data_IF_760574429107
#
_entry.id   IF_760574429107
#
_cell.length_a   1.000
_cell.length_b   1.000
_cell.length_c   1.000
_cell.angle_alpha   90.00
_cell.angle_beta   90.00
_cell.angle_gamma   90.00
#
_symmetry.space_group_name_H-M   'P 1'
#
loop_
_entity.id
_entity.type
_entity.pdbx_description
1 polymer ?
#
# COMPACT_ATOMS: atom_id res chain seq x y z
N UNK A 1 -2.23 0.08 -14.79
CA UNK A 1 -2.86 -0.24 -13.53
C UNK A 1 -2.96 -1.47 -13.37
N UNK A 2 -1.91 -1.65 -12.10
CA UNK A 2 -1.72 -3.09 -11.45
C UNK A 2 -2.16 -3.33 -9.86
N UNK A 3 -2.70 -4.74 -9.99
CA UNK A 3 -3.33 -5.01 -8.82
C UNK A 3 -2.79 -5.89 -8.15
N UNK A 4 -3.13 -5.91 -6.69
CA UNK A 4 -2.05 -6.76 -5.94
C UNK A 4 -2.90 -7.08 -4.75
N UNK A 5 -2.86 -8.79 -4.71
CA UNK A 5 -4.07 -9.55 -3.96
C UNK A 5 -3.37 -10.37 -2.72
N UNK A 6 -3.55 -9.65 -1.17
CA UNK A 6 -2.76 -9.60 -0.74
C UNK A 6 -3.61 -10.57 0.83
N UNK A 7 -3.69 -11.73 0.36
CA UNK A 7 -4.47 -13.26 1.23
C UNK A 7 -3.37 -13.95 2.41
N UNK A 8 -4.12 -14.24 3.42
CA UNK A 8 -3.23 -15.22 4.49
C UNK A 8 -2.78 -14.28 4.93
N UNK A 9 -3.15 -12.46 5.63
CA UNK A 9 -1.98 -12.13 6.56
C UNK A 9 -3.09 -11.74 7.59
N UNK A 10 -4.57 -11.04 7.47
CA UNK A 10 -5.93 -10.78 7.52
C UNK A 10 -7.14 -11.86 7.41
N UNK A 11 -8.01 -11.15 8.76
CA UNK A 11 -8.96 -12.45 8.04
C UNK A 11 -10.00 -12.35 6.91
N UNK A 12 -9.40 -11.12 6.40
CA UNK A 12 -10.47 -10.35 4.57
C UNK A 12 -9.26 -10.36 4.09
N UNK A 13 -8.92 -10.55 2.31
CA UNK A 13 -7.97 -10.16 1.92
C UNK A 13 -7.91 -8.69 1.43
N UNK A 14 -6.80 -8.58 1.29
CA UNK A 14 -6.76 -6.88 0.92
C UNK A 14 -5.78 -6.68 -0.53
N UNK A 15 -6.73 -5.78 -0.70
CA UNK A 15 -6.50 -5.16 -3.00
C UNK A 15 -5.67 -4.03 -2.40
N UNK A 16 -4.47 -4.37 -3.17
CA UNK A 16 -3.90 -2.52 -3.36
C UNK A 16 -3.89 -3.00 -4.71
N UNK A 17 -4.73 -1.52 -5.61
CA UNK A 17 -4.32 -0.97 -7.26
C UNK A 17 -3.74 0.21 -7.36
N UNK A 18 -2.45 0.06 -7.68
CA UNK A 18 -1.76 1.32 -7.92
C UNK A 18 -1.41 1.65 -9.39
N UNK A 19 -1.75 2.78 -9.86
CA UNK A 19 -1.73 3.57 -11.16
C UNK A 19 -0.40 4.62 -11.49
N UNK A 20 -0.64 4.51 -12.62
CA UNK A 20 0.50 5.84 -13.17
C UNK A 20 -0.58 7.31 -13.09
N UNK A 21 -0.38 8.33 -11.66
CA UNK A 21 -0.68 9.11 -12.00
C UNK A 21 -0.34 10.97 -12.78
N UNK A 22 0.86 10.51 -13.21
CA UNK A 22 1.56 11.42 -13.95
C UNK A 22 2.81 11.62 -13.26
N UNK A 23 3.45 13.07 -13.64
CA UNK A 23 4.88 13.41 -13.00
C UNK A 23 5.08 14.65 -11.98
N UNK A 24 5.34 14.43 -11.05
CA UNK A 24 5.32 15.94 -10.40
C UNK A 24 6.62 16.75 -10.73
N UNK A 25 6.44 18.09 -10.89
CA UNK A 25 7.32 19.43 -11.09
C UNK A 25 8.96 19.42 -10.69
N UNK A 26 9.40 18.44 -9.67
CA UNK A 26 10.48 17.70 -9.24
C UNK A 26 10.96 16.25 -10.25
N UNK A 27 10.16 16.36 -11.34
CA UNK A 27 10.58 14.98 -11.98
C UNK A 27 10.86 13.63 -11.89
N UNK A 28 9.80 13.55 -10.46
CA UNK A 28 9.36 12.33 -10.23
C UNK A 28 8.09 11.84 -10.48
N UNK A 29 7.87 10.39 -10.45
CA UNK A 29 6.70 9.96 -11.05
C UNK A 29 5.79 10.21 -10.15
N UNK A 30 4.08 10.47 -10.02
CA UNK A 30 3.00 10.50 -9.25
C UNK A 30 2.30 8.88 -9.85
N UNK A 31 1.64 8.62 -8.42
CA UNK A 31 1.71 7.30 -8.82
C UNK A 31 -0.29 7.64 -7.63
N UNK A 32 -1.38 6.88 -8.33
CA UNK A 32 -2.87 7.00 -7.37
C UNK A 32 -2.53 5.07 -6.92
N UNK A 33 -2.89 5.45 -5.81
CA UNK A 33 -3.32 3.95 -4.89
C UNK A 33 -4.93 4.10 -4.33
N UNK A 34 -4.93 2.71 -4.27
CA UNK A 34 -6.55 2.40 -3.59
C UNK A 34 -6.19 1.25 -2.90
N UNK A 35 -6.30 0.91 -1.44
CA UNK A 35 -6.31 -0.17 -0.75
C UNK A 35 -7.52 -0.28 -0.67
N UNK A 36 -8.44 -1.79 -0.47
CA UNK A 36 -9.10 -2.23 -0.04
C UNK A 36 -9.14 -3.38 0.93
N UNK A 37 -10.01 -3.80 1.70
CA UNK A 37 -10.53 -4.86 2.84
C UNK A 37 -11.35 -5.52 2.42
N UNK A 38 -11.16 -6.46 1.61
CA UNK A 38 -13.00 -7.15 1.13
C UNK A 38 -13.32 -6.28 0.02
N UNK A 39 -14.30 -5.66 0.09
CA UNK A 39 -15.05 -5.18 -0.93
C UNK A 39 -14.88 -3.35 -0.54
N UNK A 40 -14.52 -3.26 0.68
CA UNK A 40 -14.23 -1.65 1.52
C UNK A 40 -13.31 -1.20 0.70
N UNK A 41 -13.41 -0.08 -0.11
CA UNK A 41 -12.40 1.02 -0.12
C UNK A 41 -12.29 1.39 1.45
N UNK A 42 -10.47 1.66 1.97
CA UNK A 42 -10.07 2.00 3.13
C UNK A 42 -9.36 3.05 3.22
N UNK A 43 -8.47 3.05 1.91
CA UNK A 43 -7.70 4.30 1.58
C UNK A 43 -7.73 4.21 0.22
N UNK A 44 -7.21 5.93 -0.69
CA UNK A 44 -7.46 5.96 -1.69
C UNK A 44 -6.49 7.58 -1.85
N UNK A 45 -5.50 7.50 -2.91
CA UNK A 45 -4.65 8.60 -3.08
C UNK A 45 -4.30 8.49 -4.46
N UNK A 46 -3.61 9.77 -4.91
CA UNK A 46 -2.79 10.01 -5.54
C UNK A 46 -1.19 11.09 -5.68
N UNK A 47 -0.66 10.78 -4.45
CA UNK A 47 0.16 11.77 -3.73
C UNK A 47 1.58 10.58 -3.93
N UNK A 48 1.15 9.51 -4.09
CA UNK A 48 2.68 8.73 -3.71
C UNK A 48 3.34 9.19 -4.97
N UNK A 49 4.92 9.16 -4.39
CA UNK A 49 5.92 9.83 -5.62
C UNK A 49 7.13 8.43 -5.27
N UNK A 50 7.71 8.29 -6.96
CA UNK A 50 8.66 7.16 -6.61
C UNK A 50 9.59 8.56 -7.36
N UNK A 51 11.05 7.77 -7.73
CA UNK A 51 12.08 8.00 -8.53
C UNK A 51 11.57 7.60 -9.87
N UNK A 52 12.25 8.14 -10.90
CA UNK A 52 12.17 7.29 -12.26
C UNK A 52 12.19 5.76 -12.72
N UNK A 53 11.54 5.51 -13.28
CA UNK A 53 11.63 4.09 -13.80
C UNK A 53 11.96 3.10 -12.28
N UNK A 54 10.96 3.35 -11.23
CA UNK A 54 10.85 2.56 -10.04
C UNK A 54 9.72 1.79 -10.54
N UNK A 55 9.34 0.25 -10.64
CA UNK A 55 8.42 -0.95 -10.64
C UNK A 55 6.92 -0.60 -9.99
N UNK A 56 6.08 -0.85 -10.99
CA UNK A 56 4.64 -0.71 -9.93
C UNK A 56 4.66 -1.98 -8.67
N UNK A 57 5.77 -3.23 -8.85
CA UNK A 57 5.62 -3.74 -7.85
C UNK A 57 6.35 -3.11 -6.83
N UNK A 58 7.64 -2.64 -6.71
CA UNK A 58 8.16 -1.77 -5.90
C UNK A 58 7.64 -0.62 -5.44
N UNK A 59 6.41 0.33 -6.11
CA UNK A 59 5.46 0.71 -5.45
C UNK A 59 4.39 0.84 -4.54
N UNK A 60 3.73 -0.35 -4.78
CA UNK A 60 3.00 -0.99 -3.98
C UNK A 60 3.37 -1.21 -2.72
N UNK A 61 5.00 -2.07 -2.67
CA UNK A 61 5.50 -2.60 -1.49
C UNK A 61 5.61 -1.04 -0.49
N UNK A 62 5.78 0.11 -1.04
CA UNK A 62 6.39 1.14 -0.75
C UNK A 62 4.67 1.82 -0.25
N UNK A 63 3.69 2.11 -0.89
CA UNK A 63 2.26 2.38 -0.68
C UNK A 63 2.17 1.33 0.59
N UNK A 64 1.82 -0.07 0.62
CA UNK A 64 1.61 -0.69 2.12
C UNK A 64 2.71 -0.58 3.34
N UNK A 65 3.89 -0.11 3.14
CA UNK A 65 4.67 0.35 3.96
C UNK A 65 4.49 1.79 4.79
N UNK A 66 3.44 2.66 4.12
CA UNK A 66 3.28 3.82 4.45
C UNK A 66 1.55 3.47 5.35
N UNK A 67 1.13 3.06 4.63
CA UNK A 67 -0.79 2.55 4.58
C UNK A 67 -0.63 1.85 6.24
N UNK A 68 0.32 0.81 6.00
CA UNK A 68 0.14 0.15 6.99
C UNK A 68 0.76 0.27 8.73
N UNK A 69 1.33 2.11 8.39
CA UNK A 69 1.84 2.85 10.39
C UNK A 69 0.30 2.89 10.73
N UNK A 70 0.79 2.95 12.12
CA UNK A 70 0.33 2.60 13.44
C UNK A 70 0.09 4.81 13.95
N UNK A 71 -0.38 4.58 14.73
CA UNK A 71 0.05 6.07 15.54
C UNK A 71 1.24 5.50 16.14
N UNK A 72 2.10 6.23 16.18
CA UNK A 72 3.86 6.05 17.33
C UNK A 72 5.14 5.71 15.92
N UNK A 73 4.48 5.02 15.59
CA UNK A 73 5.87 4.67 14.45
C UNK A 73 6.09 5.91 13.44
N UNK A 74 5.09 7.03 13.08
CA UNK A 74 5.80 8.25 12.18
C UNK A 74 5.13 9.64 13.59
N UNK A 75 5.19 10.66 12.67
CA UNK A 75 4.47 11.89 13.29
C UNK A 75 2.89 11.79 13.18
N UNK A 76 2.20 12.26 14.69
CA UNK A 76 1.03 12.71 14.50
C UNK A 76 0.53 13.24 13.35
N UNK A 77 0.94 14.05 12.73
CA UNK A 77 0.41 15.13 11.94
C UNK A 77 0.08 13.95 10.78
N UNK A 78 0.97 13.13 10.19
CA UNK A 78 0.82 11.99 9.03
C UNK A 78 -0.88 11.09 8.75
N UNK A 79 -1.14 10.97 10.33
CA UNK A 79 -2.74 10.58 10.80
C UNK A 79 -3.70 11.88 10.99
N UNK A 80 -3.62 12.87 10.65
CA UNK A 80 -4.28 13.80 11.41
C UNK A 80 -5.80 14.08 10.43
N UNK A 81 -5.11 13.35 9.01
CA UNK A 81 -6.70 13.76 7.95
C UNK A 81 -7.04 12.57 7.66
N UNK A 82 -6.57 11.31 8.75
CA UNK A 82 -7.59 9.87 8.85
C UNK A 82 -8.95 10.05 9.44
N UNK A 83 -9.91 9.52 8.54
CA UNK A 83 -11.11 9.20 9.29
C UNK A 83 -10.86 8.36 10.24
N UNK A 84 -12.29 7.92 11.03
CA UNK A 84 -12.49 7.62 12.07
C UNK A 84 -12.37 5.80 11.28
N UNK A 85 -12.95 5.20 10.64
CA UNK A 85 -12.77 3.67 9.87
C UNK A 85 -11.73 3.75 9.76
N UNK A 86 -10.69 4.09 8.81
CA UNK A 86 -9.57 4.04 8.77
C UNK A 86 -8.51 3.87 9.90
N UNK A 87 -8.38 5.07 10.90
CA UNK A 87 -8.01 4.72 12.70
C UNK A 87 -8.56 3.13 12.94
N UNK A 88 -9.68 2.81 13.20
CA UNK A 88 -10.42 1.39 13.16
C UNK A 88 -9.17 0.58 12.33
N UNK A 89 -9.29 0.80 11.23
CA UNK A 89 -8.84 -0.35 9.98
C UNK A 89 -6.93 -0.60 10.23
N UNK A 90 -6.32 0.78 10.96
CA UNK A 90 -4.74 0.79 11.33
C UNK A 90 -5.06 0.26 13.05
N UNK A 91 -5.62 0.01 13.99
CA UNK A 91 -5.65 -1.07 15.10
C UNK A 91 -5.98 -2.17 15.01
N UNK A 92 -6.73 -2.73 13.92
CA UNK A 92 -7.07 -4.24 13.38
C UNK A 92 -6.04 -4.64 12.63
N UNK A 93 -6.32 -4.36 11.61
CA UNK A 93 -5.05 -5.20 10.62
C UNK A 93 -3.57 -4.69 9.80
N UNK A 94 -3.44 -3.05 10.07
CA UNK A 94 -2.09 -2.69 9.60
C UNK A 94 -1.13 -3.79 10.57
N UNK A 95 -0.62 -3.78 11.51
CA UNK A 95 0.63 -4.82 12.39
C UNK A 95 0.68 -5.95 11.44
N UNK A 96 -0.87 -6.99 11.01
CA UNK A 96 -0.67 -7.88 10.69
C UNK A 96 -0.10 -8.37 9.03
N UNK A 97 -1.08 -6.80 8.61
CA UNK A 97 -0.40 -6.34 7.00
C UNK A 97 0.60 -6.38 6.61
N UNK A 98 1.67 -5.76 7.27
CA UNK A 98 2.74 -5.18 6.74
C UNK A 98 3.63 -6.34 6.76
N UNK A 99 3.52 -7.73 7.54
CA UNK A 99 4.13 -8.53 7.91
C UNK A 99 4.42 -9.12 6.65
N UNK A 100 3.89 -8.83 5.35
CA UNK A 100 3.57 -9.38 4.30
C UNK A 100 4.39 -8.68 3.12
N UNK A 101 5.49 -7.89 3.78
CA UNK A 101 6.34 -7.19 3.19
C UNK A 101 7.93 -7.94 3.94
N UNK A 102 7.50 -8.81 4.33
CA UNK A 102 9.01 -9.69 5.27
C UNK A 102 8.79 -11.43 4.55
N UNK A 103 9.86 -11.56 4.12
CA UNK A 103 10.17 -12.94 3.98
C UNK A 103 10.00 -14.24 5.18
N UNK A 104 10.36 -15.22 5.09
CA UNK A 104 10.67 -16.53 6.04
C UNK A 104 11.36 -16.24 6.98
N UNK A 105 12.79 -15.40 6.24
CA UNK A 105 13.65 -15.31 7.20
C UNK A 105 13.81 -14.15 7.93
N UNK A 106 12.87 -13.05 7.94
CA UNK A 106 12.22 -11.66 8.54
C UNK A 106 13.33 -10.63 7.57
N UNK A 107 13.80 -11.32 6.61
CA UNK A 107 13.92 -10.02 5.43
C UNK A 107 13.18 -9.03 4.98
N UNK A 108 13.25 -7.36 4.53
CA UNK A 108 12.32 -6.90 3.77
C UNK A 108 11.94 -7.00 2.57
N UNK A 109 11.27 -7.68 2.03
CA UNK A 109 10.82 -7.61 0.57
C UNK A 109 10.10 -6.19 0.08
N UNK A 110 10.88 -6.05 -0.64
CA UNK A 110 10.85 -4.31 -1.78
C UNK A 110 10.03 -4.34 -2.53
N UNK A 111 9.81 -5.90 -3.04
CA UNK A 111 8.72 -5.71 -4.24
C UNK A 111 7.47 -6.75 -4.02
N UNK A 112 6.21 -6.87 -4.85
CA UNK A 112 5.26 -7.03 -4.65
C UNK A 112 4.79 -7.83 -5.75
N UNK A 113 5.52 -8.24 -6.13
CA UNK A 113 5.40 -9.14 -7.50
C UNK A 113 4.65 -10.48 -7.04
N UNK A 114 5.34 -11.37 -5.63
CA UNK A 114 4.33 -12.54 -5.63
C UNK A 114 2.61 -12.22 -5.39
N UNK A 115 2.21 -10.91 -5.22
CA UNK A 115 0.79 -11.16 -4.85
C UNK A 115 -0.12 -9.91 -6.24
N UNK A 116 0.83 -10.20 -7.17
CA UNK A 116 0.29 -9.40 -8.21
C UNK A 116 -0.57 -10.29 -9.52
N UNK A 117 -1.97 -9.94 -9.75
CA UNK A 117 -2.45 -10.76 -10.10
C UNK A 117 -2.86 -10.12 -11.55
N UNK A 118 -2.02 -10.66 -12.66
CA UNK A 118 -1.96 -10.43 -14.17
C UNK A 118 -3.42 -10.07 -14.42
N UNK A 119 -3.97 -9.10 -15.32
CA UNK A 119 -5.17 -9.54 -15.66
C UNK A 119 -5.36 -10.05 -17.21
N UNK A 120 -5.69 -11.31 -16.82
CA UNK A 120 -6.47 -11.89 -17.66
C UNK A 120 -7.26 -11.21 -19.01
N UNK A 121 -6.23 -10.77 -19.57
CA UNK A 121 -6.97 -10.10 -21.07
C UNK A 121 -8.05 -10.98 -21.71
#
# INVERSE_FOLDING_TARGET
MSTFVIDGFTPDPHTLVIEPAGVRPDMRERWSYELFCGDRLVFSGSDLGSPSGVTEDEVAAHALLWLTLQPGDTDGEYFADYTPAQIEWCGEYAESLVTCLYDENGCEVTDLSTYRVDDCA
#
